data_IF_513603937173
#
_entry.id   IF_513603937173
#
_cell.length_a   1.000
_cell.length_b   1.000
_cell.length_c   1.000
_cell.angle_alpha   90.00
_cell.angle_beta   90.00
_cell.angle_gamma   90.00
#
_symmetry.space_group_name_H-M   'P 1'
#
loop_
_entity.id
_entity.type
_entity.pdbx_description
1 polymer ?
#
# COMPACT_ATOMS: atom_id res chain seq x y z
N UNK A 1 82.77 -7.15 -1.75
CA UNK A 1 81.90 -7.98 -2.54
C UNK A 1 80.37 -8.26 -1.95
N UNK A 2 79.80 -7.13 -2.92
CA UNK A 2 78.67 -6.85 -2.11
C UNK A 2 77.38 -7.74 -3.53
N UNK A 3 76.23 -8.22 -2.78
CA UNK A 3 75.42 -8.74 -3.72
C UNK A 3 74.27 -8.38 -3.94
N UNK A 4 73.89 -8.05 -4.76
CA UNK A 4 72.44 -7.47 -4.90
C UNK A 4 71.52 -8.94 -5.49
N UNK A 5 70.28 -8.93 -4.17
CA UNK A 5 69.67 -9.55 -4.07
C UNK A 5 68.05 -8.53 -5.26
N UNK A 6 67.84 -9.01 -6.27
CA UNK A 6 66.94 -8.81 -7.07
C UNK A 6 65.72 -9.18 -6.88
N UNK A 7 64.68 -8.38 -6.29
CA UNK A 7 62.91 -8.54 -6.00
C UNK A 7 62.61 -9.03 -7.71
N UNK A 8 61.15 -10.27 -7.55
CA UNK A 8 60.61 -9.94 -8.77
C UNK A 8 59.65 -9.41 -8.49
N UNK A 9 59.24 -8.55 -9.79
CA UNK A 9 58.24 -7.49 -10.29
C UNK A 9 57.04 -8.74 -10.31
N UNK A 10 56.00 -8.25 -9.51
CA UNK A 10 54.69 -9.04 -9.74
C UNK A 10 53.70 -8.29 -10.91
N UNK A 11 53.58 -8.83 -12.18
CA UNK A 11 52.77 -8.38 -12.87
C UNK A 11 51.47 -8.02 -12.32
N UNK A 12 50.73 -7.40 -12.58
CA UNK A 12 48.94 -7.19 -12.11
C UNK A 12 48.15 -7.68 -13.05
N UNK A 13 47.72 -8.61 -13.51
CA UNK A 13 46.79 -8.89 -14.35
C UNK A 13 45.78 -7.77 -14.51
N UNK A 14 44.96 -7.91 -15.61
CA UNK A 14 44.05 -6.86 -16.29
C UNK A 14 42.87 -6.52 -15.49
N UNK A 15 42.50 -5.70 -15.27
CA UNK A 15 41.69 -5.21 -14.29
C UNK A 15 40.36 -6.17 -14.53
N UNK A 16 39.61 -6.96 -13.68
CA UNK A 16 38.62 -7.64 -13.51
C UNK A 16 37.25 -7.03 -13.86
N UNK A 17 36.37 -6.90 -15.01
CA UNK A 17 35.32 -6.36 -15.70
C UNK A 17 34.32 -6.87 -14.46
N UNK A 18 34.22 -6.24 -13.85
CA UNK A 18 32.82 -6.55 -12.99
C UNK A 18 31.18 -6.23 -13.94
N UNK A 19 31.15 -7.46 -14.09
CA UNK A 19 29.34 -7.14 -15.14
C UNK A 19 28.73 -6.76 -14.14
N UNK A 20 28.07 -5.99 -14.17
CA UNK A 20 26.94 -5.45 -13.43
C UNK A 20 25.77 -6.50 -13.62
N UNK A 21 25.29 -6.83 -11.93
CA UNK A 21 24.54 -7.76 -11.74
C UNK A 21 23.26 -7.67 -13.11
N UNK A 22 22.87 -9.23 -13.73
CA UNK A 22 21.77 -9.43 -14.27
C UNK A 22 20.83 -9.04 -13.61
N UNK A 23 20.31 -7.99 -13.84
CA UNK A 23 18.60 -7.45 -13.46
C UNK A 23 18.07 -9.03 -13.82
N UNK A 24 17.52 -9.08 -12.90
CA UNK A 24 16.55 -10.56 -12.91
C UNK A 24 14.90 -9.70 -13.68
N UNK A 25 14.49 -10.31 -14.78
CA UNK A 25 14.07 -9.41 -15.86
C UNK A 25 12.54 -9.84 -15.52
N UNK A 26 11.96 -10.35 -14.38
CA UNK A 26 11.09 -11.47 -14.03
C UNK A 26 10.16 -10.06 -12.89
N UNK A 27 9.15 -9.47 -13.67
CA UNK A 27 8.32 -8.53 -12.51
C UNK A 27 7.40 -9.69 -12.07
N UNK A 28 7.68 -9.54 -10.78
CA UNK A 28 7.55 -10.64 -9.88
C UNK A 28 6.48 -10.03 -8.95
N UNK A 29 5.00 -9.99 -9.33
CA UNK A 29 3.79 -9.44 -8.79
C UNK A 29 2.75 -9.94 -8.63
N UNK A 30 2.05 -9.92 -7.51
CA UNK A 30 0.53 -10.64 -7.83
C UNK A 30 -0.41 -9.55 -7.87
N UNK A 31 -1.88 -9.74 -8.23
CA UNK A 31 -2.54 -8.73 -8.13
C UNK A 31 -4.08 -9.34 -6.79
N UNK A 32 -4.28 -8.62 -6.06
CA UNK A 32 -5.12 -8.63 -4.79
C UNK A 32 -5.96 -7.86 -5.21
N UNK A 33 -6.88 -7.90 -4.08
CA UNK A 33 -8.30 -6.68 -3.67
C UNK A 33 -8.35 -6.77 -2.60
N UNK A 34 -8.88 -5.45 -1.93
CA UNK A 34 -9.47 -4.98 -0.58
C UNK A 34 -10.95 -5.23 -0.90
N UNK A 35 -11.52 -5.63 -0.07
CA UNK A 35 -12.94 -6.04 -0.08
C UNK A 35 -14.27 -4.91 -0.07
N UNK A 36 -12.83 -3.71 0.61
CA UNK A 36 -14.13 -2.05 0.32
C UNK A 36 -14.82 -2.06 -0.80
N UNK A 37 -14.64 -2.53 -1.80
CA UNK A 37 -15.67 -2.49 -2.99
C UNK A 37 -16.92 -3.23 -3.07
N UNK A 38 -16.63 -4.61 -1.70
CA UNK A 38 -18.28 -5.04 -1.59
C UNK A 38 -18.69 -5.16 -0.29
N UNK A 39 -18.13 -4.09 0.59
CA UNK A 39 -18.34 -4.24 1.69
C UNK A 39 -17.44 -3.26 2.53
N UNK A 40 -18.51 -1.56 2.51
CA UNK A 40 -17.52 -0.23 2.79
C UNK A 40 -16.92 -0.59 4.37
N UNK A 41 -16.31 -0.56 4.82
CA UNK A 41 -15.51 -0.60 5.95
C UNK A 41 -15.52 0.82 6.65
N UNK A 42 -15.21 2.14 5.81
CA UNK A 42 -15.41 3.54 6.21
C UNK A 42 -17.06 3.54 6.56
N UNK A 43 -18.03 3.32 5.80
CA UNK A 43 -19.48 3.36 5.72
C UNK A 43 -20.17 1.97 5.38
N UNK A 44 -20.36 1.14 6.81
CA UNK A 44 -20.37 0.11 7.11
C UNK A 44 -21.63 -0.67 6.69
N UNK A 45 -22.57 0.43 6.00
CA UNK A 45 -23.78 0.23 5.67
C UNK A 45 -24.30 0.15 4.01
N UNK A 46 -23.25 1.00 3.40
CA UNK A 46 -22.16 0.42 2.08
C UNK A 46 -21.82 -0.96 1.84
N UNK A 47 -22.83 -1.55 1.52
CA UNK A 47 -22.45 -3.10 0.99
C UNK A 47 -22.78 -4.07 2.62
N UNK A 48 -23.45 -3.65 3.23
CA UNK A 48 -23.49 -4.40 4.63
C UNK A 48 -24.16 -5.14 4.86
N UNK A 49 -24.89 -5.83 3.60
CA UNK A 49 -25.90 -7.06 3.51
C UNK A 49 -25.32 -8.21 2.39
N UNK A 50 -23.88 -7.44 1.98
CA UNK A 50 -23.29 -8.03 0.91
C UNK A 50 -22.55 -9.14 1.74
N UNK A 51 -22.40 -10.65 1.77
CA UNK A 51 -21.76 -12.07 2.91
C UNK A 51 -20.44 -11.87 2.27
N UNK A 52 -19.27 -11.91 3.17
CA UNK A 52 -18.15 -12.37 2.80
C UNK A 52 -17.63 -13.40 1.55
N UNK A 53 -18.37 -14.45 1.51
CA UNK A 53 -18.76 -15.69 0.85
C UNK A 53 -18.94 -15.11 -1.07
N UNK A 54 -19.84 -13.88 -1.00
CA UNK A 54 -20.04 -13.59 -2.17
C UNK A 54 -18.80 -12.53 -3.17
N UNK A 55 -18.13 -11.54 -1.85
CA UNK A 55 -16.78 -11.01 -1.99
C UNK A 55 -15.88 -12.62 -2.86
N UNK A 56 -15.64 -13.06 -1.65
CA UNK A 56 -14.23 -13.99 -1.88
C UNK A 56 -14.43 -14.88 -3.51
N UNK A 57 -15.75 -15.49 -3.66
CA UNK A 57 -16.49 -16.11 -4.78
C UNK A 57 -16.26 -15.13 -6.51
N UNK A 58 -16.74 -14.07 -6.11
CA UNK A 58 -16.51 -13.24 -7.46
C UNK A 58 -15.18 -12.43 -7.63
N UNK A 59 -14.37 -12.30 -6.34
CA UNK A 59 -13.03 -11.61 -6.78
C UNK A 59 -11.94 -12.86 -6.77
N UNK A 60 -12.49 -14.37 -6.67
CA UNK A 60 -11.66 -15.55 -7.32
C UNK A 60 -12.14 -15.67 -8.75
N UNK A 61 -13.42 -15.67 -9.22
CA UNK A 61 -14.01 -15.71 -10.48
C UNK A 61 -13.57 -14.54 -11.66
N UNK A 62 -13.06 -13.61 -10.93
CA UNK A 62 -12.62 -12.49 -11.64
C UNK A 62 -11.26 -12.64 -12.28
N UNK A 63 -10.47 -13.37 -11.20
CA UNK A 63 -8.79 -14.25 -11.07
C UNK A 63 -8.12 -13.57 -9.89
N UNK A 64 -8.62 -12.59 -9.01
CA UNK A 64 -7.67 -12.03 -8.12
C UNK A 64 -7.16 -13.54 -7.10
N UNK A 65 -5.52 -12.97 -6.92
CA UNK A 65 -5.06 -13.93 -6.32
C UNK A 65 -4.73 -14.50 -4.46
N UNK A 66 -5.86 -12.74 -4.30
CA UNK A 66 -5.51 -12.76 -2.53
C UNK A 66 -6.84 -11.82 -2.08
N UNK A 67 -6.96 -11.84 -1.07
CA UNK A 67 -7.61 -10.33 -0.39
C UNK A 67 -7.12 -9.68 0.81
N UNK A 68 -7.26 -8.38 0.81
CA UNK A 68 -6.50 -8.00 2.16
C UNK A 68 -8.07 -8.26 3.07
N UNK A 69 -7.48 -8.26 4.57
CA UNK A 69 -8.32 -8.18 5.62
C UNK A 69 -8.99 -7.50 5.32
N UNK A 70 -10.59 -7.60 5.61
CA UNK A 70 -12.35 -6.32 5.79
C UNK A 70 -12.69 -6.69 7.08
N UNK A 71 -13.77 -5.96 7.50
CA UNK A 71 -14.26 -6.35 8.81
C UNK A 71 -14.97 -7.91 9.14
N UNK A 72 -15.59 -8.21 7.78
CA UNK A 72 -16.26 -9.32 7.84
C UNK A 72 -15.65 -11.16 7.91
N UNK A 73 -14.21 -10.52 7.70
CA UNK A 73 -13.01 -11.73 8.23
C UNK A 73 -13.33 -12.57 9.02
N UNK A 74 -13.12 -13.80 9.28
CA UNK A 74 -12.51 -14.20 11.12
C UNK A 74 -11.82 -13.68 11.47
N UNK A 75 -11.57 -13.44 12.67
CA UNK A 75 -10.53 -12.67 13.10
C UNK A 75 -9.86 -14.33 14.58
N UNK A 76 -10.12 -15.57 14.23
CA UNK A 76 -9.32 -16.28 14.14
C UNK A 76 -8.62 -17.15 13.20
N UNK A 77 -7.53 -17.45 13.59
CA UNK A 77 -6.34 -17.83 12.36
C UNK A 77 -6.40 -19.22 11.79
N UNK A 78 -7.49 -20.16 12.24
CA UNK A 78 -7.75 -21.55 11.38
C UNK A 78 -8.95 -21.06 10.96
N UNK A 79 -10.07 -20.25 11.12
CA UNK A 79 -11.43 -20.50 10.68
C UNK A 79 -10.75 -18.96 9.17
N UNK A 80 -9.94 -17.98 9.60
CA UNK A 80 -9.70 -17.32 8.38
C UNK A 80 -8.76 -18.28 7.18
N UNK A 81 -8.10 -19.03 7.08
CA UNK A 81 -7.05 -19.66 6.42
C UNK A 81 -7.99 -20.58 5.96
N UNK A 82 -9.18 -21.23 6.62
CA UNK A 82 -10.19 -22.21 6.36
C UNK A 82 -11.10 -21.83 5.16
N UNK A 83 -11.17 -20.30 5.35
CA UNK A 83 -12.39 -19.37 4.24
C UNK A 83 -11.81 -19.26 3.26
N UNK A 84 -10.28 -18.84 3.17
CA UNK A 84 -9.60 -18.24 2.08
C UNK A 84 -9.49 -19.26 1.04
N UNK A 85 -8.94 -21.04 1.98
CA UNK A 85 -8.35 -21.95 1.24
C UNK A 85 -9.10 -22.67 0.05
N UNK A 86 -10.72 -22.57 0.85
CA UNK A 86 -11.76 -23.11 -0.33
C UNK A 86 -11.75 -22.50 -1.24
N UNK A 87 -11.69 -20.76 -1.35
CA UNK A 87 -11.80 -20.25 -2.76
C UNK A 87 -10.31 -20.24 -3.11
N UNK A 88 -8.94 -20.73 -2.81
CA UNK A 88 -8.13 -21.05 -3.16
C UNK A 88 -6.99 -19.52 -3.40
N UNK A 89 -7.56 -18.58 -2.55
CA UNK A 89 -6.50 -17.05 -2.50
C UNK A 89 -6.11 -16.97 -1.21
N UNK A 90 -5.26 -16.37 -1.43
CA UNK A 90 -3.82 -15.92 -0.02
C UNK A 90 -4.62 -14.38 0.64
N UNK A 91 -4.37 -14.58 2.30
CA UNK A 91 -3.95 -13.40 2.82
C UNK A 91 -2.91 -12.22 2.12
N UNK A 92 -3.43 -11.31 1.37
CA UNK A 92 -2.81 -10.34 1.18
C UNK A 92 -2.19 -9.62 2.49
N UNK A 93 -2.95 -8.64 3.35
CA UNK A 93 -2.37 -8.09 4.35
C UNK A 93 -3.69 -7.05 5.04
N UNK A 94 -3.42 -6.83 5.91
CA UNK A 94 -4.72 -6.41 6.55
C UNK A 94 -4.69 -4.80 7.38
N UNK A 95 -5.10 -3.87 6.98
CA UNK A 95 -5.65 -2.90 7.94
C UNK A 95 -5.08 -2.46 9.53
N UNK A 96 -4.66 -2.40 10.17
CA UNK A 96 -3.96 -1.45 11.33
C UNK A 96 -4.26 -0.26 11.90
N UNK A 97 -5.50 0.08 13.09
CA UNK A 97 -5.90 1.38 13.21
C UNK A 97 -4.42 1.55 14.52
N UNK A 98 -3.58 2.54 13.77
CA UNK A 98 -2.48 2.70 14.64
C UNK A 98 -2.69 4.00 15.22
N UNK A 99 -2.09 4.19 16.54
CA UNK A 99 -2.22 5.63 17.41
C UNK A 99 -1.34 5.63 17.72
N UNK A 100 -0.13 5.89 17.43
CA UNK A 100 1.18 6.11 17.53
C UNK A 100 1.38 7.80 17.81
N UNK A 101 0.61 8.64 17.07
CA UNK A 101 0.66 9.90 17.87
C UNK A 101 -0.13 9.94 19.23
N UNK A 102 -0.30 9.31 19.56
CA UNK A 102 -0.74 9.46 21.21
C UNK A 102 -0.35 8.29 21.84
N UNK A 103 -0.08 7.25 21.47
CA UNK A 103 0.12 5.85 22.61
C UNK A 103 1.70 5.75 22.33
N UNK A 104 2.37 5.65 23.85
CA UNK A 104 3.83 4.88 23.64
C UNK A 104 3.84 3.43 22.43
N UNK A 105 5.10 3.22 22.64
CA UNK A 105 5.20 2.25 21.63
C UNK A 105 5.11 0.92 21.97
N UNK A 106 4.97 0.63 23.68
CA UNK A 106 4.85 -0.52 24.37
C UNK A 106 3.11 -0.84 24.38
N UNK A 107 2.60 0.07 24.43
CA UNK A 107 1.05 0.17 24.43
C UNK A 107 0.46 -0.41 23.04
N UNK A 108 0.97 0.08 21.98
CA UNK A 108 0.84 -0.04 20.26
C UNK A 108 1.34 -1.31 20.19
N UNK A 109 2.19 -2.14 20.39
CA UNK A 109 2.83 -3.25 20.58
C UNK A 109 1.58 -4.15 21.69
N UNK A 110 1.75 -3.58 22.79
CA UNK A 110 0.49 -4.51 23.42
C UNK A 110 -0.71 -4.40 22.06
N UNK A 111 -1.21 -3.48 21.76
CA UNK A 111 -2.45 -3.32 21.11
C UNK A 111 -2.63 -4.47 19.58
N UNK A 112 -1.38 -4.20 18.89
CA UNK A 112 -1.24 -4.63 17.24
C UNK A 112 -0.85 -6.57 17.62
N UNK A 113 -0.59 -6.75 18.96
CA UNK A 113 -0.43 -8.45 19.19
C UNK A 113 -1.42 -9.33 18.52
N UNK A 114 -2.55 -8.87 18.45
CA UNK A 114 -3.90 -10.31 17.96
C UNK A 114 -3.57 -9.83 16.46
N UNK A 115 -3.57 -9.10 15.84
CA UNK A 115 -4.08 -8.74 14.05
C UNK A 115 -2.44 -8.95 13.69
N UNK A 116 -1.03 -8.56 14.15
CA UNK A 116 -0.17 -9.21 13.50
C UNK A 116 0.28 -10.17 13.89
N UNK A 117 -0.15 -11.33 14.72
CA UNK A 117 -0.62 -12.71 14.83
C UNK A 117 -1.46 -13.41 13.79
N UNK A 118 -2.65 -12.83 13.44
CA UNK A 118 -3.87 -13.21 12.43
C UNK A 118 -2.65 -13.15 11.03
N UNK A 119 -2.16 -12.12 11.00
CA UNK A 119 -1.31 -11.77 9.72
C UNK A 119 -0.24 -12.90 9.81
N UNK A 120 0.62 -12.68 10.56
CA UNK A 120 1.66 -13.83 10.45
C UNK A 120 1.39 -15.75 10.07
N UNK A 121 0.15 -15.90 10.74
CA UNK A 121 -0.36 -17.04 10.68
C UNK A 121 -0.72 -17.69 10.10
N UNK A 122 -1.06 -16.68 8.87
CA UNK A 122 -1.85 -16.77 7.38
C UNK A 122 -1.56 -16.41 6.48
N UNK A 123 -0.02 -16.51 6.59
CA UNK A 123 1.38 -15.83 5.48
C UNK A 123 1.37 -14.62 5.20
N UNK A 124 0.70 -13.77 5.70
CA UNK A 124 0.26 -12.04 5.02
C UNK A 124 2.40 -11.67 5.44
N UNK A 125 2.87 -11.29 4.58
CA UNK A 125 4.42 -10.41 5.21
C UNK A 125 4.24 -9.17 5.46
N UNK A 126 3.05 -8.24 5.08
CA UNK A 126 3.17 -6.88 5.51
C UNK A 126 1.72 -6.41 6.16
N UNK A 127 1.69 -5.97 7.05
CA UNK A 127 0.61 -5.14 7.62
C UNK A 127 0.07 -3.96 7.04
N UNK A 128 -0.64 -3.04 6.61
CA UNK A 128 -1.32 -1.72 6.27
C UNK A 128 -1.20 -1.16 7.73
N UNK A 129 -0.87 0.22 8.05
CA UNK A 129 -0.28 0.86 9.18
C UNK A 129 -1.46 2.33 8.71
N UNK A 130 -2.53 2.68 9.23
CA UNK A 130 -2.95 3.72 9.16
C UNK A 130 -2.68 4.28 10.47
N UNK A 131 -2.12 6.03 10.27
CA UNK A 131 -2.53 6.53 11.93
C UNK A 131 -3.64 7.53 11.54
N UNK A 132 -4.52 6.74 13.10
CA UNK A 132 -6.03 7.28 12.82
C UNK A 132 -5.71 7.74 14.34
N UNK A 133 -5.18 7.89 15.15
CA UNK A 133 -4.96 9.51 16.29
C UNK A 133 -5.83 10.54 15.73
N UNK A 134 -6.52 10.98 16.73
CA UNK A 134 -6.73 12.27 15.92
C UNK A 134 -7.53 12.41 14.33
N UNK A 135 -7.62 11.62 13.92
CA UNK A 135 -8.02 11.36 12.17
C UNK A 135 -9.46 11.80 12.30
N UNK A 136 -9.88 12.46 11.13
CA UNK A 136 -10.93 12.71 10.90
C UNK A 136 -11.86 12.20 9.33
N UNK A 137 -10.93 10.95 8.73
CA UNK A 137 -11.11 10.00 8.12
C UNK A 137 -12.46 9.83 8.04
N UNK A 138 -13.04 9.09 9.64
CA UNK A 138 -14.31 9.09 9.67
C UNK A 138 -15.48 9.91 10.12
N UNK A 139 -15.31 11.34 9.92
CA UNK A 139 -16.16 12.23 10.45
C UNK A 139 -16.45 13.33 9.13
N UNK A 140 -17.42 14.08 9.50
CA UNK A 140 -18.17 14.82 8.27
C UNK A 140 -17.71 16.20 8.54
N UNK A 141 -16.30 16.52 8.50
CA UNK A 141 -15.73 17.94 8.67
C UNK A 141 -14.65 18.00 7.30
N UNK A 142 -14.22 18.93 6.94
CA UNK A 142 -13.78 19.50 5.80
C UNK A 142 -12.37 18.79 6.07
N UNK A 143 -11.47 18.42 4.99
CA UNK A 143 -10.17 17.63 5.02
C UNK A 143 -9.51 18.75 5.76
N UNK A 144 -9.50 20.13 5.05
CA UNK A 144 -8.67 21.17 5.59
C UNK A 144 -8.13 21.40 7.01
N UNK A 145 -9.04 20.15 7.66
CA UNK A 145 -9.07 20.62 9.09
C UNK A 145 -8.28 19.65 9.60
N UNK A 146 -7.80 18.60 9.14
CA UNK A 146 -6.86 17.42 9.53
C UNK A 146 -6.17 17.94 10.48
N UNK A 147 -5.67 16.68 11.84
CA UNK A 147 -4.78 17.19 12.21
C UNK A 147 -3.11 17.07 11.41
N UNK A 148 -2.14 18.27 12.19
CA UNK A 148 -0.65 18.20 11.86
C UNK A 148 0.01 18.58 13.04
N UNK A 149 0.82 17.74 12.59
CA UNK A 149 2.13 18.13 13.63
C UNK A 149 2.85 19.53 13.38
N UNK A 150 2.93 20.25 14.04
CA UNK A 150 2.76 21.77 14.08
C UNK A 150 4.15 22.07 14.33
N UNK A 151 5.35 21.10 15.45
CA UNK A 151 6.91 21.09 15.86
C UNK A 151 7.45 20.39 15.33
N UNK A 152 8.74 20.14 14.52
CA UNK A 152 9.74 19.07 14.58
C UNK A 152 9.94 18.26 15.35
N UNK A 153 10.11 18.57 16.92
CA UNK A 153 10.01 17.98 17.66
C UNK A 153 8.85 16.63 17.65
N UNK A 154 7.53 17.20 17.33
CA UNK A 154 6.67 16.30 17.09
C UNK A 154 6.88 14.77 16.42
N UNK A 155 7.23 16.18 14.88
CA UNK A 155 7.36 14.80 14.18
C UNK A 155 8.76 13.31 14.20
N UNK A 156 9.97 14.29 15.08
CA UNK A 156 10.76 13.71 15.23
C UNK A 156 10.50 12.51 16.53
N UNK A 157 9.57 12.79 17.32
CA UNK A 157 9.42 11.64 18.18
C UNK A 157 8.04 10.88 17.84
N UNK A 158 7.50 11.45 16.83
CA UNK A 158 6.54 10.06 15.91
C UNK A 158 7.93 9.12 15.07
N UNK A 159 8.27 9.79 14.35
CA UNK A 159 9.55 9.09 13.56
C UNK A 159 9.71 7.89 14.47
N UNK A 160 9.96 7.89 15.25
CA UNK A 160 11.42 7.78 16.50
C UNK A 160 9.99 6.38 16.98
N UNK A 161 8.79 6.46 17.18
CA UNK A 161 8.11 6.05 18.29
C UNK A 161 7.24 4.74 16.89
N UNK A 162 7.83 5.07 15.20
CA UNK A 162 6.97 4.16 14.54
C UNK A 162 8.12 3.35 14.41
N UNK A 163 9.15 4.15 14.10
CA UNK A 163 10.44 3.06 13.53
C UNK A 163 10.65 1.70 14.57
N UNK A 164 10.58 2.16 15.59
CA UNK A 164 10.53 0.91 17.04
C UNK A 164 9.26 0.38 16.65
N UNK A 165 8.45 0.47 16.18
CA UNK A 165 7.49 -0.08 16.68
C UNK A 165 7.18 -1.24 15.35
N UNK A 166 7.91 -0.55 14.07
CA UNK A 166 7.87 -1.64 12.89
C UNK A 166 9.36 -2.06 12.83
N UNK A 167 10.28 -2.12 13.92
CA UNK A 167 11.25 -3.69 13.95
C UNK A 167 10.45 -4.06 14.75
N UNK A 168 9.64 -3.92 15.55
CA UNK A 168 8.62 -5.21 16.52
C UNK A 168 7.91 -5.82 15.49
N UNK A 169 7.14 -5.25 14.62
CA UNK A 169 6.57 -5.99 13.61
C UNK A 169 7.05 -6.84 12.35
N UNK A 170 8.39 -6.38 11.88
CA UNK A 170 9.44 -6.89 11.11
C UNK A 170 9.97 -8.29 11.74
N UNK A 171 10.48 -8.04 13.14
CA UNK A 171 10.99 -9.01 13.96
C UNK A 171 10.16 -10.52 13.74
N UNK A 172 8.87 -10.08 13.79
CA UNK A 172 7.42 -11.36 13.41
C UNK A 172 7.72 -11.80 12.26
N UNK A 173 7.63 -11.38 10.99
CA UNK A 173 7.91 -11.63 9.33
C UNK A 173 6.96 -10.46 8.87
N UNK A 174 6.48 -9.79 9.57
CA UNK A 174 5.65 -8.80 8.75
C UNK A 174 6.00 -7.67 9.01
N UNK A 175 5.99 -6.94 7.95
CA UNK A 175 6.50 -5.21 7.72
C UNK A 175 5.59 -4.59 7.64
N UNK A 176 5.57 -3.52 8.27
CA UNK A 176 4.95 -2.22 8.57
C UNK A 176 4.94 -1.66 7.17
N UNK A 177 4.07 -1.41 6.52
CA UNK A 177 3.50 -0.34 5.42
C UNK A 177 2.91 0.60 6.24
N UNK A 178 3.33 1.82 5.97
CA UNK A 178 2.78 2.91 6.41
C UNK A 178 1.87 3.48 4.92
N UNK A 179 0.63 3.80 5.33
CA UNK A 179 -0.44 3.87 4.72
C UNK A 179 -0.50 5.73 4.52
N UNK A 180 -0.01 6.66 4.01
CA UNK A 180 -0.64 7.88 3.94
C UNK A 180 -2.09 8.08 3.70
N UNK A 181 -2.87 8.66 4.37
CA UNK A 181 -4.38 8.98 4.03
C UNK A 181 -5.12 10.04 4.23
N UNK A 182 -6.51 10.29 3.91
CA UNK A 182 -6.64 11.67 3.49
C UNK A 182 -7.26 11.57 5.13
N UNK A 183 -7.31 13.15 5.65
CA UNK A 183 -7.95 13.12 7.02
C UNK A 183 -7.08 12.69 8.30
N UNK A 184 -5.61 12.09 7.77
CA UNK A 184 -4.42 11.80 8.70
C UNK A 184 -3.62 12.65 8.87
N UNK A 185 -2.86 12.28 9.97
CA UNK A 185 -1.62 13.14 10.01
C UNK A 185 -0.39 13.54 8.94
N UNK A 186 -0.55 12.46 8.17
CA UNK A 186 0.62 12.03 7.15
C UNK A 186 -0.56 12.29 5.69
N UNK A 187 -0.67 13.35 5.08
CA UNK A 187 -1.50 13.06 4.09
C UNK A 187 -0.86 13.69 2.63
N UNK A 188 -0.66 14.78 2.67
CA UNK A 188 -0.11 15.13 1.37
C UNK A 188 1.23 14.85 1.61
N UNK A 189 1.80 14.47 -0.26
CA UNK A 189 3.31 14.46 -0.53
C UNK A 189 4.22 15.51 0.53
N UNK A 190 4.32 16.79 0.87
CA UNK A 190 5.25 16.79 1.83
C UNK A 190 5.00 16.16 3.36
N UNK A 191 4.27 15.63 3.63
CA UNK A 191 3.89 14.68 4.97
C UNK A 191 4.87 13.33 4.56
N UNK A 192 4.61 12.82 3.66
CA UNK A 192 4.90 11.63 3.18
C UNK A 192 6.36 11.96 2.74
N UNK A 193 7.13 12.64 2.49
CA UNK A 193 8.30 13.01 1.97
C UNK A 193 9.09 13.34 3.28
N UNK A 194 8.42 14.30 4.23
CA UNK A 194 9.22 14.21 5.85
C UNK A 194 8.75 12.95 6.70
N UNK A 195 7.90 12.24 6.39
CA UNK A 195 8.26 10.98 7.32
C UNK A 195 9.00 10.39 6.81
N UNK A 196 9.45 10.12 5.87
CA UNK A 196 10.24 9.09 4.93
C UNK A 196 11.47 9.60 5.30
N UNK A 197 12.04 10.69 5.49
CA UNK A 197 13.04 11.33 6.16
C UNK A 197 13.55 11.16 7.66
N UNK A 198 12.31 10.87 8.81
CA UNK A 198 12.43 10.32 10.02
C UNK A 198 12.76 9.44 10.40
N UNK A 199 12.01 8.18 9.62
CA UNK A 199 11.61 7.03 9.80
C UNK A 199 13.54 5.83 9.17
N UNK A 200 13.39 5.14 10.27
CA UNK A 200 14.42 4.01 9.53
C UNK A 200 13.85 3.08 8.63
N UNK A 201 14.40 2.33 7.91
CA UNK A 201 14.59 1.33 6.91
C UNK A 201 13.55 0.18 7.30
N UNK A 202 13.16 -0.15 8.21
CA UNK A 202 12.32 -1.15 8.64
C UNK A 202 10.54 -0.41 8.62
N UNK A 203 10.66 0.91 8.36
CA UNK A 203 9.40 1.42 7.79
C UNK A 203 9.30 1.55 6.57
N UNK A 204 8.39 0.52 6.28
CA UNK A 204 7.99 0.44 4.24
C UNK A 204 7.19 1.56 4.04
N UNK A 205 6.46 1.97 3.10
CA UNK A 205 5.73 2.92 2.52
C UNK A 205 4.62 1.97 1.85
N UNK A 206 3.51 2.65 2.17
CA UNK A 206 2.52 2.15 1.17
C UNK A 206 2.05 3.09 0.34
N UNK A 207 2.18 2.70 -0.79
CA UNK A 207 1.74 3.63 -2.11
C UNK A 207 0.69 3.48 -2.13
N UNK A 208 -0.12 4.45 -2.14
CA UNK A 208 -1.41 4.62 -2.80
C UNK A 208 -1.93 5.83 -3.57
N UNK A 209 -2.26 5.53 -4.69
CA UNK A 209 -2.18 5.88 -5.84
C UNK A 209 -3.32 7.46 -5.80
N UNK A 210 -4.13 6.75 -5.57
CA UNK A 210 -5.68 7.52 -5.28
C UNK A 210 -5.29 8.31 -4.02
N UNK A 211 -5.25 8.31 -2.80
CA UNK A 211 -4.64 9.00 -1.74
C UNK A 211 -3.86 10.08 -2.20
N UNK A 212 -2.62 9.77 -2.75
CA UNK A 212 -1.95 10.58 -3.09
C UNK A 212 -2.34 11.38 -4.24
N UNK A 213 -3.26 11.13 -5.13
CA UNK A 213 -3.98 12.20 -6.40
C UNK A 213 -5.06 13.09 -5.41
N UNK A 214 -5.60 12.32 -4.73
CA UNK A 214 -6.55 13.21 -4.17
C UNK A 214 -5.81 14.46 -3.16
N UNK A 215 -4.79 13.89 -2.45
CA UNK A 215 -3.88 14.94 -1.55
C UNK A 215 -3.43 16.14 -2.58
N UNK A 216 -3.51 16.20 -3.65
CA UNK A 216 -2.96 17.46 -4.40
C UNK A 216 -1.44 16.73 -5.12
N UNK A 217 -1.19 15.24 -5.03
CA UNK A 217 0.41 15.34 -5.11
C UNK A 217 0.43 14.28 -6.81
N UNK A 218 1.46 14.28 -7.71
CA UNK A 218 2.11 13.60 -8.46
C UNK A 218 2.17 12.34 -8.14
N UNK A 219 1.48 11.36 -8.67
CA UNK A 219 1.59 9.67 -7.96
C UNK A 219 2.48 9.67 -9.05
N UNK A 220 3.21 9.18 -10.05
CA UNK A 220 4.51 9.05 -10.76
C UNK A 220 5.60 9.46 -10.05
N UNK A 221 5.54 10.56 -9.75
CA UNK A 221 6.55 11.80 -9.29
C UNK A 221 7.02 10.85 -7.79
N UNK A 222 5.78 10.84 -6.97
CA UNK A 222 6.01 10.85 -5.38
C UNK A 222 6.55 8.70 -5.49
N UNK A 223 5.78 8.29 -6.53
CA UNK A 223 6.12 6.96 -6.47
C UNK A 223 7.65 6.38 -6.86
N UNK A 224 8.56 7.22 -7.80
CA UNK A 224 9.46 7.60 -8.37
C UNK A 224 10.63 7.96 -7.03
N UNK A 225 10.21 8.89 -6.03
CA UNK A 225 10.98 9.33 -5.57
C UNK A 225 11.06 8.55 -4.27
N UNK A 226 10.30 7.81 -3.89
CA UNK A 226 9.99 6.56 -2.87
C UNK A 226 10.22 5.65 -3.14
N UNK A 227 10.30 4.91 -4.25
CA UNK A 227 10.15 3.76 -4.55
C UNK A 227 11.02 2.74 -3.76
N UNK A 228 12.19 3.09 -3.56
CA UNK A 228 13.24 2.36 -2.57
C UNK A 228 12.29 1.98 -1.38
N UNK A 229 11.09 2.53 -0.51
CA UNK A 229 10.79 2.43 0.40
C UNK A 229 9.29 1.93 0.36
N UNK A 230 8.94 1.45 -0.90
CA UNK A 230 7.52 1.31 -1.05
C UNK A 230 7.98 -0.41 -0.98
N UNK A 231 7.12 -1.24 -0.16
CA UNK A 231 6.56 -2.87 -0.05
C UNK A 231 5.23 -2.92 -0.13
N UNK A 232 4.17 -2.06 -0.45
CA UNK A 232 3.02 -2.30 -0.56
C UNK A 232 2.38 -1.31 -1.36
N UNK A 233 1.34 -1.97 -2.62
CA UNK A 233 0.72 -0.85 -3.25
C UNK A 233 -0.94 -0.92 -3.59
N UNK A 234 -1.64 -0.10 -3.29
CA UNK A 234 -2.42 0.21 -3.67
C UNK A 234 -2.73 0.77 -4.92
N UNK A 235 -4.23 0.29 -6.12
CA UNK A 235 -4.08 0.73 -7.11
C UNK A 235 -5.49 1.22 -6.99
N UNK A 236 -6.03 2.23 -6.56
CA UNK A 236 -6.69 3.68 -6.67
C UNK A 236 -6.70 4.61 -7.79
N UNK A 237 -8.06 4.48 -8.30
CA UNK A 237 -7.89 5.91 -9.12
C UNK A 237 -9.18 6.83 -9.05
N UNK A 238 -8.70 7.95 -9.53
CA UNK A 238 -9.69 8.76 -9.02
C UNK A 238 -10.26 9.38 -10.12
N UNK A 239 -11.45 10.23 -10.27
CA UNK A 239 -12.26 11.16 -10.74
C UNK A 239 -11.80 12.83 -10.99
N UNK A 240 -11.14 13.24 -11.34
CA UNK A 240 -10.71 14.77 -11.30
C UNK A 240 -11.65 15.69 -11.04
N UNK A 241 -12.97 15.59 -11.94
CA UNK A 241 -14.24 16.45 -11.24
C UNK A 241 -14.71 16.50 -10.05
N UNK A 242 -14.68 15.30 -9.79
CA UNK A 242 -14.96 14.91 -8.52
C UNK A 242 -13.87 15.77 -7.11
N UNK A 243 -12.72 15.18 -7.54
CA UNK A 243 -11.89 15.80 -6.61
C UNK A 243 -11.93 17.32 -6.44
N UNK A 244 -12.17 17.67 -7.54
CA UNK A 244 -12.42 19.46 -8.05
C UNK A 244 -13.64 19.55 -7.22
N UNK A 245 -14.41 19.48 -7.33
CA UNK A 245 -16.14 20.08 -6.63
C UNK A 245 -15.74 19.37 -5.18
N UNK A 246 -14.87 18.48 -4.85
CA UNK A 246 -14.95 18.34 -3.12
C UNK A 246 -13.97 18.94 -2.48
N UNK A 247 -12.93 19.53 -3.40
CA UNK A 247 -12.17 20.31 -3.10
C UNK A 247 -12.88 22.31 -3.12
N UNK A 248 -13.66 22.79 -3.75
CA UNK A 248 -13.97 23.84 -3.77
C UNK A 248 -15.24 23.88 -3.31
N UNK A 249 -15.88 22.68 -2.73
CA UNK A 249 -17.05 23.13 -1.47
C UNK A 249 -17.11 22.41 -0.22
N UNK A 250 -15.25 22.07 -0.19
CA UNK A 250 -14.38 21.77 1.41
C UNK A 250 -15.34 20.46 2.42
N UNK A 251 -15.63 19.14 0.99
CA UNK A 251 -15.88 18.06 1.20
C UNK A 251 -15.38 17.54 2.54
N UNK A 252 -15.85 16.77 3.59
CA UNK A 252 -15.20 15.46 3.73
C UNK A 252 -14.80 14.31 3.39
N UNK A 253 -14.06 13.67 3.75
CA UNK A 253 -13.41 12.50 3.53
C UNK A 253 -14.46 11.60 2.86
N UNK A 254 -15.68 10.94 3.68
CA UNK A 254 -17.02 10.58 3.58
C UNK A 254 -17.86 11.09 2.11
N UNK A 255 -18.25 12.64 2.34
CA UNK A 255 -18.87 13.24 1.05
C UNK A 255 -18.19 13.06 -0.14
N UNK A 256 -16.48 13.31 -0.05
CA UNK A 256 -16.08 12.61 -1.07
C UNK A 256 -15.99 11.53 -2.21
N UNK A 257 -16.00 10.44 -0.88
CA UNK A 257 -16.34 8.72 -1.22
C UNK A 257 -17.68 8.98 -1.75
N UNK A 258 -18.56 9.12 -1.19
CA UNK A 258 -20.14 9.07 -1.36
C UNK A 258 -20.61 9.50 -2.57
N UNK A 259 -20.15 11.05 -3.12
CA UNK A 259 -19.63 11.18 -4.83
C UNK A 259 -18.44 10.46 -5.83
N UNK A 260 -18.44 9.55 -5.44
CA UNK A 260 -17.38 8.50 -6.45
C UNK A 260 -16.39 9.23 -6.66
N UNK A 261 -15.19 10.34 -5.81
CA UNK A 261 -14.05 10.40 -5.75
C UNK A 261 -13.27 9.70 -6.20
N UNK A 262 -13.24 8.47 -5.29
CA UNK A 262 -12.15 7.08 -6.12
C UNK A 262 -13.24 6.25 -6.98
N UNK A 263 -12.51 5.24 -7.89
CA UNK A 263 -12.78 4.48 -8.70
C UNK A 263 -11.54 3.34 -9.03
N UNK A 264 -12.17 2.73 -9.76
CA UNK A 264 -11.29 1.00 -10.07
C UNK A 264 -10.18 1.65 -10.96
N UNK A 265 -9.16 1.21 -10.54
CA UNK A 265 -8.09 1.05 -11.91
C UNK A 265 -8.29 1.16 -13.19
N UNK A 266 -8.10 2.36 -14.18
CA UNK A 266 -8.27 2.60 -15.86
C UNK A 266 -9.59 3.28 -15.85
N UNK A 267 -10.51 3.35 -15.02
CA UNK A 267 -11.59 4.30 -14.75
C UNK A 267 -11.46 5.65 -14.34
N UNK A 268 -10.40 6.41 -14.10
CA UNK A 268 -10.06 7.88 -13.63
C UNK A 268 -9.03 8.09 -14.41
N UNK A 269 -8.29 8.89 -13.91
CA UNK A 269 -7.14 9.41 -14.60
C UNK A 269 -5.20 9.40 -13.86
N UNK A 270 -5.47 8.30 -13.22
CA UNK A 270 -3.85 8.08 -12.68
C UNK A 270 -3.16 7.53 -14.16
N UNK A 271 -2.29 7.85 -14.21
CA UNK A 271 -1.22 7.31 -15.19
C UNK A 271 -0.42 5.52 -14.62
N UNK A 272 -1.89 4.80 -14.45
CA UNK A 272 -1.19 3.39 -14.04
C UNK A 272 -0.28 2.79 -15.13
N UNK A 273 -0.25 2.72 -16.80
CA UNK A 273 0.91 2.92 -17.20
C UNK A 273 2.29 2.97 -16.88
N UNK A 274 2.48 4.34 -16.40
CA UNK A 274 3.69 4.82 -15.78
C UNK A 274 4.21 4.21 -14.49
N UNK A 275 3.10 4.22 -13.73
CA UNK A 275 3.40 3.43 -12.11
C UNK A 275 4.13 2.05 -12.42
N UNK A 276 2.71 0.98 -13.21
CA UNK A 276 3.47 -0.05 -13.03
C UNK A 276 4.88 -0.35 -14.34
N UNK A 277 5.62 0.60 -15.09
CA UNK A 277 6.80 0.27 -15.78
C UNK A 277 7.52 1.06 -14.68
N UNK A 278 7.49 1.83 -13.48
CA UNK A 278 8.28 2.03 -12.55
C UNK A 278 8.48 1.31 -11.59
N UNK A 279 7.82 0.49 -11.09
CA UNK A 279 7.53 -0.83 -10.04
C UNK A 279 8.34 -1.88 -10.72
N UNK A 280 8.06 -2.27 -11.93
CA UNK A 280 8.95 -3.15 -12.62
C UNK A 280 10.24 -2.63 -13.06
N UNK A 281 10.83 -1.45 -13.35
CA UNK A 281 11.87 -1.01 -13.78
C UNK A 281 13.05 -0.84 -12.45
N UNK A 282 12.00 -0.61 -11.07
CA UNK A 282 13.25 -1.27 -9.76
C UNK A 282 13.10 -2.28 -9.05
N UNK A 283 11.95 -2.99 -9.82
CA UNK A 283 12.49 -4.43 -9.24
C UNK A 283 11.58 -4.82 -8.17
N UNK A 284 10.26 -4.14 -8.29
CA UNK A 284 9.34 -3.90 -7.00
C UNK A 284 8.71 -5.64 -7.29
N UNK A 285 8.60 -6.65 -6.02
CA UNK A 285 8.02 -7.32 -6.15
C UNK A 285 6.99 -7.49 -5.15
N UNK A 286 5.69 -8.19 -5.33
CA UNK A 286 4.79 -8.12 -3.68
C UNK A 286 3.53 -7.96 -4.31
N UNK A 287 2.32 -7.57 -3.63
CA UNK A 287 0.91 -7.25 -4.64
C UNK A 287 0.87 -5.78 -4.88
N UNK A 288 -0.10 -6.29 -6.21
CA UNK A 288 -0.83 -4.94 -6.48
C UNK A 288 -2.18 -4.96 -5.88
N UNK A 289 -2.29 -4.29 -5.11
CA UNK A 289 -4.06 -4.13 -4.56
C UNK A 289 -5.21 -3.45 -5.21
N UNK A 290 -6.24 -3.75 -5.89
CA UNK A 290 -7.42 -3.35 -6.47
C UNK A 290 -8.03 -2.63 -5.28
N UNK A 291 -8.08 -1.01 -5.08
CA UNK A 291 -8.92 -0.77 -4.33
C UNK A 291 -9.66 0.16 -4.36
N UNK A 292 -11.25 0.49 -3.94
CA UNK A 292 -12.06 1.42 -4.23
C UNK A 292 -12.94 1.95 -3.34
N UNK A 293 -13.32 3.03 -2.31
CA UNK A 293 -14.29 2.80 -1.44
C UNK A 293 -15.68 3.99 -2.68
N UNK A 294 -16.51 2.57 -3.29
CA UNK A 294 -17.28 3.00 -3.61
C UNK A 294 -18.84 2.33 -3.36
N UNK A 295 -19.76 3.09 -3.54
CA UNK A 295 -21.05 2.45 -3.07
C UNK A 295 -21.75 1.56 -4.08
N UNK A 296 -21.72 0.08 -3.99
CA UNK A 296 -21.99 -0.94 -4.68
C UNK A 296 -22.89 -0.93 -5.74
N UNK A 297 -24.29 0.19 -5.23
CA UNK A 297 -25.48 0.38 -5.90
C UNK A 297 -25.23 1.04 -7.34
N UNK A 298 -23.96 2.31 -7.08
CA UNK A 298 -23.73 2.83 -8.19
C UNK A 298 -22.91 2.26 -8.75
N UNK A 299 -21.77 1.41 -8.11
CA UNK A 299 -20.55 0.72 -8.69
C UNK A 299 -20.75 -0.77 -8.23
N UNK A 300 -21.61 -1.06 -9.07
CA UNK A 300 -21.37 -3.08 -8.91
C UNK A 300 -20.20 -3.33 -9.08
N UNK A 301 -19.98 -4.59 -7.52
CA UNK A 301 -18.87 -4.60 -7.07
C UNK A 301 -18.04 -5.59 -7.98
N UNK A 302 -19.19 -6.42 -8.49
CA UNK A 302 -18.07 -7.50 -9.61
C UNK A 302 -17.47 -6.83 -10.60
N UNK A 303 -18.55 -5.74 -11.42
CA UNK A 303 -17.90 -5.19 -12.53
C UNK A 303 -17.10 -4.05 -12.37
N UNK A 304 -16.98 -3.28 -11.68
CA UNK A 304 -16.08 -2.43 -11.22
C UNK A 304 -14.52 -3.26 -10.73
N UNK A 305 -14.68 -4.60 -9.83
CA UNK A 305 -13.53 -5.27 -9.49
C UNK A 305 -12.95 -5.69 -11.03
N UNK A 306 -13.44 -6.12 -12.08
CA UNK A 306 -13.07 -7.35 -12.71
C UNK A 306 -12.45 -5.98 -13.84
N UNK A 307 -13.15 -5.05 -14.24
CA UNK A 307 -12.51 -3.43 -14.62
C UNK A 307 -11.17 -3.44 -14.12
N UNK A 308 -11.00 -3.54 -12.71
CA UNK A 308 -9.90 -2.87 -12.45
C UNK A 308 -8.35 -3.84 -12.65
N UNK A 309 -9.29 -5.53 -12.08
CA UNK A 309 -8.45 -6.52 -12.41
C UNK A 309 -7.49 -6.64 -14.01
N UNK A 310 -8.41 -6.26 -14.57
CA UNK A 310 -8.37 -6.55 -16.61
C UNK A 310 -7.57 -5.27 -17.27
N UNK A 311 -7.71 -4.50 -16.37
CA UNK A 311 -6.46 -3.44 -16.59
C UNK A 311 -5.35 -3.46 -16.21
N UNK A 312 -5.29 -3.81 -14.81
CA UNK A 312 -3.60 -4.22 -14.22
C UNK A 312 -3.17 -5.17 -15.01
N UNK A 313 -3.80 -5.97 -14.91
CA UNK A 313 -3.25 -7.88 -15.69
C UNK A 313 -3.21 -7.28 -17.09
N UNK A 314 -3.22 -6.49 -17.81
CA UNK A 314 -3.26 -6.06 -18.73
C UNK A 314 -1.95 -5.55 -19.00
N UNK A 315 -1.61 -4.16 -17.93
CA UNK A 315 -0.45 -3.21 -18.11
C UNK A 315 0.83 -4.16 -17.55
N UNK A 316 0.80 -5.30 -16.57
CA UNK A 316 1.41 -5.99 -15.98
C UNK A 316 2.34 -7.35 -17.19
N UNK A 317 1.26 -7.60 -18.07
CA UNK A 317 1.62 -8.43 -18.85
C UNK A 317 2.12 -7.79 -20.06
N UNK A 318 1.90 -6.47 -20.49
CA UNK A 318 2.56 -5.87 -21.28
C UNK A 318 4.01 -5.73 -21.16
N UNK A 319 4.43 -5.44 -20.04
CA UNK A 319 5.63 -4.93 -18.87
C UNK A 319 6.11 -6.26 -19.11
N UNK A 320 6.09 -8.10 -18.77
CA UNK A 320 6.32 -8.94 -18.63
C UNK A 320 6.76 -9.24 -20.34
N UNK A 321 6.34 -8.87 -21.28
CA UNK A 321 6.51 -9.65 -23.19
C UNK A 321 7.74 -8.77 -22.51
N UNK A 322 9.22 -9.15 -23.32
CA UNK A 322 10.43 -8.74 -24.15
C UNK A 322 9.88 -7.70 -24.66
N UNK A 323 10.19 -6.40 -24.89
CA UNK A 323 10.04 -5.52 -26.50
C UNK A 323 10.71 -6.06 -27.70
N UNK A 324 9.23 -6.73 -28.32
CA UNK A 324 10.05 -7.21 -29.64
C UNK A 324 10.53 -6.14 -30.56
N UNK A 325 11.66 -6.52 -30.46
CA UNK A 325 12.43 -5.25 -31.62
C UNK A 325 12.09 -6.20 -33.09
#
# INVERSE_FOLDING_TARGET
MSSRTSLPFHRKGPPQVIEPPTRDTTFDVRIGVNPISWTNDDLPWLGGETPLEVALSEGKAIGYEGFELGNKFPRESSALRTVLARHGLALVSGWYSGELARRSVEEEIAAVGPHLKLLADNGATVMVYGEVADSIQGMPVPLYKRPRFSRDEQWQAYGERLTAFARHTLARGVRLAYHHHMGSYVEAPADVDRLMTLVGGEVGLLFDSGHMTFAGGDAVAMLAKHIGRVCHVHCKDVRPQVLELARNRNWSFLEAVMNGAFTMPGDGAVDFPALIRLLREHGYRGWLVVEAEQDPVVAPSYVYADKGYRHLRMLVDDVREPATT
#
